data_IF_846898305536
#
_entry.id   IF_846898305536
#
_cell.length_a   1.000
_cell.length_b   1.000
_cell.length_c   1.000
_cell.angle_alpha   90.00
_cell.angle_beta   90.00
_cell.angle_gamma   90.00
#
_symmetry.space_group_name_H-M   'P 1'
#
loop_
_entity.id
_entity.type
_entity.pdbx_description
1 polymer ?
#
# COMPACT_ATOMS: atom_id res chain seq x y z
N UNK A 1 27.38 -5.83 -6.37
CA UNK A 1 26.29 -6.33 -6.06
C UNK A 1 25.75 -7.84 -7.30
N UNK A 2 26.23 -8.77 -6.49
CA UNK A 2 25.75 -9.93 -7.50
C UNK A 2 24.29 -10.99 -6.90
N UNK A 3 22.99 -11.06 -7.73
CA UNK A 3 21.94 -11.54 -7.15
C UNK A 3 22.52 -12.96 -6.83
N UNK A 4 23.02 -13.30 -7.40
CA UNK A 4 23.73 -15.13 -7.63
C UNK A 4 24.04 -15.13 -5.94
N UNK A 5 24.62 -13.81 -4.66
CA UNK A 5 24.85 -14.26 -3.72
C UNK A 5 23.90 -14.59 -2.61
N UNK A 6 22.61 -13.85 -2.75
CA UNK A 6 21.33 -13.38 -2.25
C UNK A 6 20.85 -14.13 -1.31
N UNK A 7 20.81 -15.32 -2.37
CA UNK A 7 20.02 -16.54 -1.69
C UNK A 7 19.00 -17.07 -3.05
N UNK A 8 18.78 -18.31 -3.37
CA UNK A 8 18.16 -19.39 -4.12
C UNK A 8 16.69 -18.99 -4.42
N UNK A 9 16.12 -18.34 -3.24
CA UNK A 9 14.30 -17.85 -3.44
C UNK A 9 14.61 -16.32 -3.90
N UNK A 10 15.65 -15.34 -3.56
CA UNK A 10 16.01 -14.20 -4.34
C UNK A 10 15.89 -13.95 -5.34
N UNK A 11 16.85 -15.03 -5.98
CA UNK A 11 17.63 -15.87 -7.59
C UNK A 11 16.21 -15.87 -7.94
N UNK A 12 15.32 -16.68 -7.60
CA UNK A 12 14.27 -17.14 -8.29
C UNK A 12 13.03 -16.39 -8.59
N UNK A 13 12.84 -15.47 -8.09
CA UNK A 13 11.94 -14.65 -7.87
C UNK A 13 12.49 -13.10 -8.65
N UNK A 14 13.72 -12.77 -8.70
CA UNK A 14 14.61 -11.51 -9.57
C UNK A 14 14.38 -12.43 -11.08
N UNK A 15 14.86 -13.59 -11.07
CA UNK A 15 14.82 -14.22 -12.58
C UNK A 15 13.36 -14.08 -13.22
N UNK A 16 12.33 -14.09 -12.70
CA UNK A 16 11.23 -13.67 -13.01
C UNK A 16 10.64 -12.41 -13.11
N UNK A 17 11.25 -11.43 -12.87
CA UNK A 17 10.74 -10.19 -13.10
C UNK A 17 11.20 -9.86 -14.33
N UNK A 18 9.96 -8.94 -15.22
CA UNK A 18 10.12 -8.23 -16.26
C UNK A 18 11.53 -7.60 -16.92
N UNK A 19 12.09 -7.67 -18.11
CA UNK A 19 13.41 -6.25 -17.98
C UNK A 19 13.03 -5.34 -17.81
N UNK A 20 11.53 -4.68 -17.78
CA UNK A 20 11.32 -3.33 -17.48
C UNK A 20 11.57 -3.03 -15.95
N UNK A 21 11.02 -3.73 -14.96
CA UNK A 21 11.03 -3.99 -13.53
C UNK A 21 12.86 -3.79 -13.05
N UNK A 22 13.59 -5.11 -13.67
CA UNK A 22 14.91 -4.88 -13.47
C UNK A 22 15.36 -3.63 -13.59
N UNK A 23 15.38 -3.21 -14.93
CA UNK A 23 16.15 -1.81 -15.15
C UNK A 23 15.47 -0.56 -14.49
N UNK A 24 14.34 -0.26 -13.76
CA UNK A 24 13.70 0.35 -12.92
C UNK A 24 14.70 0.31 -11.52
N UNK A 25 14.74 -1.26 -11.11
CA UNK A 25 15.64 -0.86 -9.70
C UNK A 25 17.37 -1.28 -9.72
N UNK A 26 17.69 -1.43 -11.15
CA UNK A 26 19.07 -1.05 -11.30
C UNK A 26 19.20 0.50 -11.53
N UNK A 27 18.42 0.96 -12.14
CA UNK A 27 17.99 2.73 -12.32
C UNK A 27 18.24 3.63 -11.27
N UNK A 28 17.36 3.02 -10.03
CA UNK A 28 17.70 3.50 -8.74
C UNK A 28 18.13 3.19 -7.63
N UNK A 29 19.40 2.08 -7.96
CA UNK A 29 20.48 1.35 -7.04
C UNK A 29 21.12 2.67 -7.48
N UNK A 30 21.40 2.97 -8.95
CA UNK A 30 22.67 3.39 -9.44
C UNK A 30 22.67 4.95 -8.91
N UNK A 31 21.50 5.52 -9.37
CA UNK A 31 21.07 7.13 -9.36
C UNK A 31 21.23 7.65 -7.92
N UNK A 32 20.52 6.72 -6.61
CA UNK A 32 19.84 6.79 -5.95
C UNK A 32 18.35 7.87 -5.68
N UNK A 33 18.02 8.14 -7.27
CA UNK A 33 17.01 9.00 -6.96
C UNK A 33 15.57 8.37 -7.68
N UNK A 34 14.64 8.17 -7.10
CA UNK A 34 13.48 7.43 -7.91
C UNK A 34 13.40 8.43 -9.47
N UNK A 35 12.77 8.28 -10.38
CA UNK A 35 12.56 8.68 -11.47
C UNK A 35 11.23 9.69 -11.20
N UNK A 36 10.80 10.58 -11.07
CA UNK A 36 10.22 11.09 -11.20
C UNK A 36 9.39 11.48 -12.60
N UNK A 37 8.13 10.99 -12.96
CA UNK A 37 7.73 10.89 -13.78
C UNK A 37 7.78 12.11 -14.98
N UNK A 38 9.15 11.87 -15.45
CA UNK A 38 9.17 12.84 -16.81
C UNK A 38 8.86 12.38 -17.84
N UNK A 39 8.25 13.55 -18.95
CA UNK A 39 7.33 12.76 -19.80
C UNK A 39 7.97 12.40 -21.07
N UNK A 40 9.42 11.71 -20.83
CA UNK A 40 10.60 11.19 -21.72
C UNK A 40 10.63 9.82 -21.71
N UNK A 41 10.24 9.33 -20.31
CA UNK A 41 10.81 8.06 -20.30
C UNK A 41 9.37 7.26 -20.21
N UNK A 42 10.33 5.55 -21.21
CA UNK A 42 9.79 5.18 -21.67
C UNK A 42 8.95 3.60 -20.46
N UNK A 43 8.96 4.06 -19.64
CA UNK A 43 9.10 3.21 -18.81
C UNK A 43 7.22 3.22 -17.95
N UNK A 44 5.89 3.10 -17.96
CA UNK A 44 5.10 3.21 -16.96
C UNK A 44 5.48 1.80 -16.36
N UNK A 45 5.17 2.61 -14.92
CA UNK A 45 4.58 1.80 -13.96
C UNK A 45 3.12 0.98 -13.71
N UNK A 46 3.13 -0.01 -13.69
CA UNK A 46 1.87 -0.54 -13.66
C UNK A 46 1.65 -1.66 -12.43
N UNK A 47 0.18 -2.36 -12.50
CA UNK A 47 -0.11 -3.23 -11.20
C UNK A 47 0.74 -4.57 -11.15
N UNK A 48 1.87 -4.86 -12.27
CA UNK A 48 2.37 -5.65 -12.45
C UNK A 48 3.60 -5.59 -11.91
N UNK A 49 4.49 -4.31 -11.70
CA UNK A 49 5.29 -3.92 -11.36
C UNK A 49 4.90 -3.91 -9.70
N UNK A 50 3.98 -3.45 -9.27
CA UNK A 50 3.36 -3.55 -8.00
C UNK A 50 4.09 -5.06 -7.52
N UNK A 51 3.13 -5.94 -8.53
CA UNK A 51 3.30 -7.49 -7.51
C UNK A 51 4.63 -7.80 -7.55
N UNK A 52 5.72 -7.53 -8.94
CA UNK A 52 6.68 -8.32 -9.17
C UNK A 52 7.76 -7.62 -7.76
N UNK A 53 7.54 -6.24 -7.32
CA UNK A 53 7.83 -5.54 -6.36
C UNK A 53 7.90 -6.24 -4.91
N UNK A 54 6.70 -6.23 -4.81
CA UNK A 54 5.84 -6.93 -3.48
C UNK A 54 6.75 -8.08 -3.31
N UNK A 55 6.54 -9.28 -4.18
CA UNK A 55 7.17 -10.63 -4.22
C UNK A 55 8.66 -10.38 -4.01
N UNK A 56 9.36 -9.46 -4.58
CA UNK A 56 10.92 -9.66 -4.18
C UNK A 56 11.52 -9.19 -2.99
N UNK A 57 10.80 -8.19 -2.46
CA UNK A 57 10.41 -7.03 -0.96
C UNK A 57 10.28 -8.63 -0.16
N UNK A 58 9.21 -9.13 -0.10
CA UNK A 58 8.78 -10.23 0.47
C UNK A 58 9.78 -11.35 0.55
N UNK A 59 10.25 -11.92 -0.60
CA UNK A 59 11.87 -12.42 -0.67
C UNK A 59 12.85 -12.01 0.38
N UNK A 60 13.04 -10.85 0.28
CA UNK A 60 14.47 -10.20 0.92
C UNK A 60 13.83 -10.44 2.06
N UNK A 61 12.66 -9.94 2.91
CA UNK A 61 12.75 -10.18 4.35
C UNK A 61 12.63 -11.03 4.82
N UNK A 62 12.07 -12.14 4.04
CA UNK A 62 12.03 -13.68 4.49
C UNK A 62 13.24 -14.25 4.44
N UNK A 63 14.68 -13.84 3.52
CA UNK A 63 15.83 -14.36 3.42
C UNK A 63 16.82 -13.41 5.13
N UNK A 64 16.63 -11.87 5.24
CA UNK A 64 16.68 -11.35 6.16
C UNK A 64 16.51 -12.05 7.81
N UNK A 65 15.50 -12.71 7.49
CA UNK A 65 14.91 -13.69 8.97
C UNK A 65 15.77 -15.29 9.10
N UNK A 66 15.49 -15.42 8.48
CA UNK A 66 16.73 -16.85 7.71
C UNK A 66 18.13 -17.03 7.26
N UNK A 67 18.85 -16.17 7.83
CA UNK A 67 19.64 -15.95 7.44
C UNK A 67 20.73 -17.21 7.61
N UNK A 68 21.13 -18.31 6.37
CA UNK A 68 21.34 -19.58 6.13
C UNK A 68 22.87 -19.79 6.87
N UNK A 69 23.15 -20.75 7.56
CA UNK A 69 24.61 -20.95 8.32
C UNK A 69 25.52 -20.50 7.31
N UNK A 70 26.31 -19.13 7.40
CA UNK A 70 27.68 -18.82 6.97
C UNK A 70 27.21 -17.81 5.81
N UNK A 71 26.49 -17.03 6.21
CA UNK A 71 25.71 -15.49 5.37
C UNK A 71 26.65 -14.41 5.78
N UNK A 72 27.23 -13.61 4.90
CA UNK A 72 28.43 -12.77 5.74
C UNK A 72 27.54 -11.61 5.94
N UNK A 73 27.95 -10.77 6.92
CA UNK A 73 27.09 -9.51 7.26
C UNK A 73 27.51 -8.41 5.57
N UNK A 74 28.16 -8.74 4.74
CA UNK A 74 27.80 -8.27 3.69
C UNK A 74 26.80 -8.49 2.41
N UNK A 75 26.29 -9.81 2.47
CA UNK A 75 25.52 -10.01 1.67
C UNK A 75 24.34 -9.59 2.55
N UNK A 76 24.01 -9.54 3.71
CA UNK A 76 22.52 -9.38 4.62
C UNK A 76 22.70 -7.55 4.16
N UNK A 77 23.78 -7.04 4.25
CA UNK A 77 23.85 -5.64 3.69
C UNK A 77 22.89 -5.38 2.54
N UNK A 78 23.59 -6.58 1.92
CA UNK A 78 23.07 -5.93 0.16
C UNK A 78 21.59 -5.89 0.14
N UNK A 79 21.37 -7.80 1.01
CA UNK A 79 19.84 -7.96 1.06
C UNK A 79 18.65 -7.06 1.55
N UNK A 80 19.58 -5.92 2.58
CA UNK A 80 18.63 -4.83 3.27
C UNK A 80 18.76 -3.74 2.13
N UNK A 81 19.63 -3.21 1.42
CA UNK A 81 19.84 -2.34 0.74
C UNK A 81 19.08 -2.09 -0.65
N UNK A 82 18.71 -3.90 -1.29
CA UNK A 82 17.86 -4.20 -2.30
C UNK A 82 16.40 -4.17 -1.69
N UNK A 83 16.28 -4.30 -0.44
CA UNK A 83 14.43 -4.09 0.29
C UNK A 83 14.61 -2.85 0.09
N UNK A 84 15.03 -2.01 0.63
CA UNK A 84 14.87 -0.49 1.41
C UNK A 84 14.76 0.49 -0.41
N UNK A 85 15.37 -0.34 -1.57
CA UNK A 85 15.31 0.44 -2.72
C UNK A 85 13.80 -0.24 -3.46
N UNK A 86 12.99 -1.60 -2.93
CA UNK A 86 11.80 -1.87 -3.38
C UNK A 86 10.91 -0.76 -2.52
N UNK A 87 11.16 -0.64 -1.69
CA UNK A 87 10.31 -0.11 -0.75
C UNK A 87 10.03 1.32 -0.73
N UNK A 88 11.78 2.22 -1.33
CA UNK A 88 11.36 3.15 -1.86
C UNK A 88 10.29 3.49 -3.40
N UNK A 89 10.92 2.38 -4.22
CA UNK A 89 10.19 2.49 -5.08
C UNK A 89 8.41 2.53 -5.84
N UNK A 90 8.20 1.44 -4.81
CA UNK A 90 6.79 0.77 -4.22
C UNK A 90 6.07 2.21 -3.39
N UNK A 91 6.64 2.91 -2.50
CA UNK A 91 5.87 3.85 -1.79
C UNK A 91 5.56 4.97 -3.18
N UNK A 92 6.69 5.52 -3.45
CA UNK A 92 6.20 5.95 -4.58
C UNK A 92 6.01 6.62 -5.81
N UNK A 93 5.82 5.03 -6.70
CA UNK A 93 4.31 4.75 -7.59
C UNK A 93 3.29 3.97 -7.17
N UNK A 94 3.12 3.16 -6.18
CA UNK A 94 2.10 2.73 -6.04
C UNK A 94 1.18 3.64 -5.51
N UNK A 95 -0.44 3.05 -5.90
CA UNK A 95 -1.51 3.77 -5.44
C UNK A 95 -2.47 2.39 -4.82
N UNK A 96 -1.76 0.82 -4.58
CA UNK A 96 -2.77 0.03 -4.50
C UNK A 96 -2.87 -0.28 -2.91
N UNK A 97 -3.69 -0.55 -2.19
CA UNK A 97 -4.26 -1.52 -1.14
C UNK A 97 -3.13 -1.85 -0.69
N UNK A 98 -2.89 -2.95 -1.37
CA UNK A 98 -1.93 -4.14 -1.07
C UNK A 98 -0.94 -3.91 -0.57
N UNK A 99 -0.06 -3.32 -1.38
CA UNK A 99 0.94 -2.77 -1.68
C UNK A 99 1.25 -1.94 -0.11
N UNK A 100 0.23 -1.11 0.09
CA UNK A 100 0.04 0.00 1.38
C UNK A 100 0.02 -1.22 2.87
N UNK A 101 -0.60 -1.96 2.54
CA UNK A 101 -1.11 -2.83 3.57
C UNK A 101 0.68 -3.75 4.10
N UNK A 102 1.17 -4.46 2.66
CA UNK A 102 2.66 -5.05 2.88
C UNK A 102 3.79 -3.71 3.45
N UNK A 103 3.59 -2.69 2.96
CA UNK A 103 4.57 -1.31 3.64
C UNK A 103 4.21 -1.17 5.16
N UNK A 104 3.01 -0.75 5.64
CA UNK A 104 2.35 -0.72 6.91
C UNK A 104 2.46 -1.86 7.49
N UNK A 105 2.35 -3.43 7.34
CA UNK A 105 2.47 -3.95 8.17
C UNK A 105 4.02 -4.09 8.54
N UNK A 106 5.01 -4.10 7.42
CA UNK A 106 6.13 -4.29 7.34
C UNK A 106 7.22 -3.05 8.59
N UNK A 107 6.37 -1.79 8.64
CA UNK A 107 7.35 -0.81 9.54
C UNK A 107 6.45 -1.17 10.91
N UNK A 108 5.04 -1.65 11.22
CA UNK A 108 4.83 -2.00 12.15
C UNK A 108 5.42 -3.39 12.80
N UNK A 109 6.30 -4.46 11.67
CA UNK A 109 7.07 -5.51 12.22
C UNK A 109 8.15 -5.40 12.51
N UNK A 110 9.20 -3.61 12.21
CA UNK A 110 9.81 -3.09 12.40
C UNK A 110 9.95 -2.06 13.99
N UNK A 111 8.50 -1.70 14.10
CA UNK A 111 8.79 -0.81 15.07
C UNK A 111 9.13 0.66 14.87
N UNK A 112 9.18 0.94 13.20
CA UNK A 112 8.90 2.05 12.36
C UNK A 112 8.00 3.17 12.60
N UNK A 113 7.57 3.59 13.71
CA UNK A 113 6.01 4.36 13.70
C UNK A 113 5.89 5.85 12.88
N UNK A 114 7.48 6.11 12.64
CA UNK A 114 7.97 7.47 11.45
C UNK A 114 7.77 7.31 10.08
N UNK A 115 7.72 5.94 10.14
CA UNK A 115 7.73 5.35 8.43
C UNK A 115 6.05 4.98 8.46
N UNK A 116 5.44 5.00 9.85
CA UNK A 116 3.69 4.42 9.77
C UNK A 116 3.03 5.48 9.30
N UNK A 117 3.72 6.74 9.85
CA UNK A 117 2.73 8.16 9.92
C UNK A 117 2.81 8.75 8.11
N UNK A 118 4.59 8.47 8.17
CA UNK A 118 4.35 8.72 6.29
C UNK A 118 3.67 7.93 5.18
N UNK A 119 3.59 6.89 5.54
CA UNK A 119 2.30 6.35 4.71
C UNK A 119 0.99 6.30 5.11
N UNK A 120 0.68 6.73 5.56
CA UNK A 120 -0.67 7.43 6.17
C UNK A 120 -1.27 8.99 6.05
N UNK A 121 -0.35 9.88 5.94
CA UNK A 121 -0.53 10.58 4.91
C UNK A 121 -0.32 10.41 3.43
N UNK A 122 0.43 9.73 3.13
CA UNK A 122 0.87 9.31 1.35
C UNK A 122 -0.74 8.25 1.20
N UNK A 123 -1.46 7.90 2.13
CA UNK A 123 -2.56 6.92 2.14
C UNK A 123 -4.26 8.00 1.66
N UNK A 124 -3.51 9.10 2.72
CA UNK A 124 -4.89 10.73 2.43
C UNK A 124 -4.35 11.32 1.39
N UNK A 125 -2.89 11.69 0.66
CA UNK A 125 -2.87 12.48 -0.41
C UNK A 125 -3.11 11.76 -1.70
N UNK A 126 -2.78 10.23 -1.47
CA UNK A 126 -2.58 9.65 -3.27
C UNK A 126 -3.60 8.60 -3.60
N UNK A 127 -4.43 7.89 -2.45
CA UNK A 127 -5.20 6.87 -3.01
C UNK A 127 -6.76 7.52 -3.55
N UNK A 128 -7.14 6.72 -3.95
CA UNK A 128 -8.91 6.57 -4.36
C UNK A 128 -9.35 6.51 -3.23
N UNK A 129 -10.92 7.14 -2.87
CA UNK A 129 -11.91 5.99 -1.29
C UNK A 129 -11.98 4.93 -1.54
N UNK A 130 -11.81 4.36 -3.14
CA UNK A 130 -12.28 2.65 -3.13
C UNK A 130 -11.00 2.16 -3.00
N UNK A 131 -10.03 2.49 -3.06
CA UNK A 131 -8.61 1.80 -2.87
C UNK A 131 -8.43 1.85 -0.98
N UNK A 132 -8.82 3.07 -0.25
CA UNK A 132 -8.88 3.12 1.01
C UNK A 132 -9.70 2.35 1.63
N UNK A 133 -10.59 2.04 1.08
CA UNK A 133 -11.71 1.26 1.47
C UNK A 133 -10.90 -0.52 1.29
N UNK A 134 -10.74 -0.94 0.01
CA UNK A 134 -10.21 -1.88 -0.52
C UNK A 134 -8.95 -1.93 1.03
N UNK A 135 -8.22 -1.40 1.32
CA UNK A 135 -6.80 -1.31 2.87
C UNK A 135 -8.18 -1.75 3.47
N UNK A 136 -9.16 -1.52 4.28
CA UNK A 136 -9.70 -2.03 5.16
C UNK A 136 -10.32 -3.43 5.04
N UNK A 137 -10.71 -3.81 3.81
CA UNK A 137 -11.37 -4.92 3.57
C UNK A 137 -10.29 -5.88 3.29
N UNK A 138 -9.18 -5.81 3.05
CA UNK A 138 -8.07 -6.71 3.10
C UNK A 138 -7.37 -6.75 4.43
N UNK A 139 -7.30 -5.80 4.99
CA UNK A 139 -6.16 -5.95 6.47
C UNK A 139 -6.78 -6.59 7.42
N UNK A 140 -6.08 -7.69 7.78
CA UNK A 140 -6.44 -8.05 9.27
C UNK A 140 -5.83 -7.28 10.33
N UNK A 141 -5.45 -6.68 10.22
CA UNK A 141 -4.11 -5.71 11.43
C UNK A 141 -4.62 -4.59 11.80
N UNK A 142 -5.52 -4.41 13.37
CA UNK A 142 -6.34 -3.54 13.61
C UNK A 142 -5.90 -1.89 13.26
N UNK A 143 -4.20 -1.49 13.76
CA UNK A 143 -3.68 -0.54 13.51
C UNK A 143 -4.13 -0.14 12.07
N UNK A 144 -3.48 -0.99 10.94
CA UNK A 144 -4.08 -0.71 9.74
C UNK A 144 -5.04 0.01 9.12
N UNK A 145 -6.23 -1.09 9.28
CA UNK A 145 -7.78 -0.54 9.80
C UNK A 145 -8.06 0.27 10.05
N UNK A 146 -7.39 1.04 11.56
CA UNK A 146 -7.66 1.96 12.17
C UNK A 146 -7.39 3.00 11.15
N UNK A 147 -6.10 3.31 10.88
CA UNK A 147 -5.76 4.19 9.96
C UNK A 147 -6.63 4.35 8.38
N UNK A 148 -7.20 3.56 8.03
CA UNK A 148 -7.50 3.61 6.78
C UNK A 148 -8.94 4.02 7.24
N UNK A 149 -9.69 3.78 7.95
CA UNK A 149 -11.12 4.28 8.45
C UNK A 149 -10.62 5.63 8.61
N UNK A 150 -9.63 6.27 9.18
CA UNK A 150 -9.78 7.83 10.07
C UNK A 150 -9.30 8.17 8.53
N UNK A 151 -8.61 7.86 7.74
CA UNK A 151 -8.23 8.27 6.50
C UNK A 151 -9.68 8.79 5.54
N UNK A 152 -10.63 7.97 5.43
CA UNK A 152 -11.53 7.52 4.92
C UNK A 152 -12.90 8.73 5.57
N UNK A 153 -13.01 9.41 6.88
CA UNK A 153 -13.75 9.48 7.32
C UNK A 153 -13.38 11.26 7.54
N UNK A 154 -11.96 11.54 6.74
CA UNK A 154 -11.47 13.18 6.32
C UNK A 154 -11.64 13.13 4.83
N UNK A 155 -12.02 12.35 4.35
CA UNK A 155 -12.25 12.47 2.76
C UNK A 155 -13.75 12.91 2.69
N UNK A 156 -13.64 14.08 1.63
CA UNK A 156 -15.05 15.10 1.15
C UNK A 156 -16.22 13.77 1.36
N UNK A 157 -16.84 13.87 1.83
CA UNK A 157 -18.18 13.15 1.55
C UNK A 157 -18.89 13.04 0.03
N UNK A 158 -18.73 13.60 -0.73
CA UNK A 158 -18.57 12.95 -1.96
C UNK A 158 -17.88 11.94 -2.48
N UNK A 159 -16.91 11.77 -1.99
CA UNK A 159 -15.99 11.18 -2.14
C UNK A 159 -16.54 9.36 -1.96
N UNK A 160 -17.63 9.41 -0.92
CA UNK A 160 -17.91 8.51 -0.15
C UNK A 160 -19.24 7.79 -0.83
N UNK A 161 -19.87 9.00 -1.43
CA UNK A 161 -21.28 8.20 -1.60
C UNK A 161 -21.29 6.90 -3.12
N UNK A 162 -20.42 7.02 -3.88
CA UNK A 162 -20.50 5.90 -4.54
C UNK A 162 -20.16 5.18 -4.02
N UNK A 163 -19.11 4.88 -3.06
CA UNK A 163 -18.86 3.53 -2.19
C UNK A 163 -20.17 2.41 -1.09
N UNK A 164 -21.22 3.35 -1.54
CA UNK A 164 -22.90 3.15 -0.79
C UNK A 164 -23.18 1.88 -1.69
N UNK A 165 -22.96 2.73 -2.73
CA UNK A 165 -23.56 1.70 -3.94
C UNK A 165 -22.80 0.40 -4.36
N UNK A 166 -21.96 -0.06 -3.46
CA UNK A 166 -20.97 -0.66 -4.32
C UNK A 166 -21.09 -1.92 -2.62
N UNK A 167 -21.56 -3.34 -2.80
CA UNK A 167 -21.83 -4.37 -2.01
C UNK A 167 -20.68 -4.44 -1.31
N UNK A 168 -19.40 -4.40 -1.70
CA UNK A 168 -18.24 -4.82 -1.00
C UNK A 168 -17.30 -3.54 -0.35
N UNK A 169 -18.33 -2.16 -0.27
CA UNK A 169 -17.79 -1.23 0.52
C UNK A 169 -18.58 -0.35 1.01
N UNK A 170 -20.31 -0.85 1.03
CA UNK A 170 -21.21 -0.07 1.62
C UNK A 170 -20.88 0.35 3.00
N UNK A 171 -20.95 -0.60 3.54
CA UNK A 171 -20.84 -0.60 5.58
C UNK A 171 -19.89 -0.09 5.92
N UNK A 172 -18.44 -0.16 4.94
CA UNK A 172 -16.79 0.64 4.79
C UNK A 172 -17.30 1.88 5.36
N UNK A 173 -18.05 1.96 3.84
CA UNK A 173 -18.74 3.66 3.33
C UNK A 173 -19.26 4.27 4.76
N UNK A 174 -20.85 3.57 4.85
CA UNK A 174 -21.43 4.00 6.28
C UNK A 174 -20.65 4.49 6.86
N UNK A 175 -19.87 3.06 7.78
CA UNK A 175 -19.26 3.56 9.14
C UNK A 175 -18.07 4.78 8.92
N UNK A 176 -17.79 5.32 8.08
CA UNK A 176 -16.71 6.28 7.65
C UNK A 176 -17.63 7.80 7.58
N UNK A 177 -18.71 7.36 7.07
CA UNK A 177 -19.69 8.91 7.24
C UNK A 177 -20.29 8.96 8.77
N UNK A 178 -20.64 7.69 9.54
CA UNK A 178 -20.84 7.77 10.95
C UNK A 178 -19.95 8.38 11.71
N UNK A 179 -19.07 8.07 11.52
CA UNK A 179 -17.55 8.49 12.07
C UNK A 179 -17.21 10.04 11.80
N UNK A 180 -17.58 10.28 11.06
CA UNK A 180 -16.97 11.70 9.83
C UNK A 180 -18.68 12.47 10.66
N UNK A 181 -19.75 12.07 10.65
CA UNK A 181 -21.02 12.97 11.62
C UNK A 181 -20.93 12.92 12.52
N UNK A 182 -20.16 11.84 13.27
CA UNK A 182 -19.96 11.85 14.95
C UNK A 182 -18.80 12.86 15.23
N UNK A 183 -17.70 12.63 14.92
CA UNK A 183 -16.65 13.28 15.02
C UNK A 183 -16.12 14.38 14.65
N UNK A 184 -16.92 14.63 13.65
CA UNK A 184 -16.55 15.92 12.82
C UNK A 184 -17.79 16.99 12.73
N UNK A 185 -18.90 16.40 13.28
CA UNK A 185 -19.87 17.28 13.51
C UNK A 185 -20.44 17.30 12.24
N UNK A 186 -20.45 16.77 10.98
CA UNK A 186 -20.47 17.11 9.29
C UNK A 186 -22.15 16.86 9.08
N UNK A 187 -22.77 17.79 9.08
CA UNK A 187 -24.50 18.20 8.60
C UNK A 187 -24.04 16.96 6.89
N UNK A 188 -23.98 17.26 6.39
CA UNK A 188 -23.68 16.11 5.24
C UNK A 188 -23.75 14.89 5.22
N UNK A 189 -22.41 14.23 5.82
CA UNK A 189 -22.64 13.51 6.37
C UNK A 189 -23.56 12.74 6.88
N UNK A 190 -24.47 12.94 8.32
CA UNK A 190 -25.99 12.91 8.61
C UNK A 190 -27.32 12.76 7.54
N UNK A 191 -26.94 13.43 6.50
CA UNK A 191 -28.06 14.04 5.59
C UNK A 191 -28.40 12.75 4.52
N UNK A 192 -27.07 12.17 4.24
CA UNK A 192 -26.39 11.08 3.53
C UNK A 192 -27.11 9.78 4.04
N UNK A 193 -26.52 9.42 4.97
CA UNK A 193 -26.80 8.50 5.96
C UNK A 193 -28.09 7.96 6.25
N UNK A 194 -28.83 9.17 6.61
CA UNK A 194 -30.50 9.65 6.76
C UNK A 194 -30.94 8.80 5.49
N UNK A 195 -31.02 9.08 4.13
CA UNK A 195 -31.23 9.34 2.63
C UNK A 195 -30.95 7.68 2.87
N UNK A 196 -29.42 7.18 3.13
CA UNK A 196 -29.01 5.78 2.23
C UNK A 196 -30.04 4.89 3.51
N UNK A 197 -30.40 4.99 4.92
CA UNK A 197 -30.90 3.96 5.75
C UNK A 197 -32.43 3.77 4.95
N UNK A 198 -33.37 5.28 4.66
CA UNK A 198 -34.51 4.74 4.16
C UNK A 198 -34.37 4.21 3.01
N UNK A 199 -33.12 4.36 2.03
CA UNK A 199 -33.25 3.53 1.07
C UNK A 199 -33.35 2.12 1.00
N UNK A 200 -32.65 1.66 1.74
CA UNK A 200 -32.06 -0.03 2.25
C UNK A 200 -33.71 -0.27 2.66
N UNK A 201 -34.30 0.37 3.81
CA UNK A 201 -35.56 -0.08 4.40
C UNK A 201 -36.79 -0.29 3.07
N UNK A 202 -36.93 0.53 2.30
CA UNK A 202 -37.44 0.42 0.98
C UNK A 202 -37.30 -0.49 0.00
N UNK A 203 -36.09 -1.23 0.13
CA UNK A 203 -35.47 -2.17 -0.46
C UNK A 203 -35.84 -3.44 -0.04
N UNK A 204 -35.73 -3.96 1.13
CA UNK A 204 -36.25 -4.80 1.96
C UNK A 204 -37.92 -5.48 2.28
N UNK A 205 -38.57 -4.15 2.42
CA UNK A 205 -40.04 -4.73 2.02
C UNK A 205 -40.15 -5.45 0.39
#
# INVERSE_FOLDING_TARGET
MMIKDLGSGIVSVWEGLRPETKKLLVGVLESKTIPTQAPTQKYSYDAHADWELSRLLSALDEQSKNPGSGKNAEVLNEISHLADTCVRVLESQSGSAEVFIQLAERAIKKHDYNKLDTLSDRLAERFSAGEIAEVVRQTEVPQIRAIAYETLAMLPVPLLIPLLDDPLYADIAANSLEQKAFEFDSDEARDVLEQYEFEQEMKGE
#
